data_IF_125239646746
#
_entry.id   IF_125239646746
#
_cell.length_a   1.000
_cell.length_b   1.000
_cell.length_c   1.000
_cell.angle_alpha   90.00
_cell.angle_beta   90.00
_cell.angle_gamma   90.00
#
_symmetry.space_group_name_H-M   'P 1'
#
loop_
_entity.id
_entity.type
_entity.pdbx_description
1 polymer ?
#
# COMPACT_ATOMS: atom_id res chain seq x y z
N UNK A 1 -17.56 -1.74 -10.74
CA UNK A 1 -16.78 -2.47 -10.79
C UNK A 1 -15.90 -2.20 -9.42
N UNK A 2 -15.06 -0.86 -8.84
CA UNK A 2 -14.26 -0.65 -8.37
C UNK A 2 -14.66 -1.26 -6.46
N UNK A 3 -16.09 -1.33 -6.30
CA UNK A 3 -16.89 -1.67 -4.93
C UNK A 3 -16.68 -3.48 -5.39
N UNK A 4 -16.90 -4.50 -6.24
CA UNK A 4 -15.95 -5.42 -6.21
C UNK A 4 -14.93 -6.04 -5.78
N UNK A 5 -13.87 -4.79 -6.55
CA UNK A 5 -12.59 -5.12 -6.24
C UNK A 5 -12.11 -5.21 -4.74
N UNK A 6 -12.45 -3.66 -4.42
CA UNK A 6 -12.61 -3.13 -3.04
C UNK A 6 -13.09 -4.53 -1.64
N UNK A 7 -13.58 -4.82 -2.02
CA UNK A 7 -14.61 -6.13 -1.20
C UNK A 7 -14.26 -7.14 -1.24
N UNK A 8 -13.69 -7.63 -2.40
CA UNK A 8 -12.43 -8.65 -2.67
C UNK A 8 -11.39 -8.86 -2.20
N UNK A 9 -10.50 -7.62 -2.39
CA UNK A 9 -9.67 -7.24 -1.32
C UNK A 9 -9.67 -7.58 0.11
N UNK A 10 -10.33 -6.52 0.47
CA UNK A 10 -10.86 -6.17 2.23
C UNK A 10 -11.00 -7.68 2.92
N UNK A 11 -12.20 -8.37 2.02
CA UNK A 11 -12.64 -9.84 2.59
C UNK A 11 -11.22 -11.01 2.38
N UNK A 12 -10.17 -10.79 1.43
CA UNK A 12 -9.04 -11.64 0.97
C UNK A 12 -8.10 -11.12 2.39
N UNK A 13 -7.73 -9.96 2.69
CA UNK A 13 -7.28 -9.47 3.62
C UNK A 13 -7.87 -9.83 5.12
N UNK A 14 -9.23 -9.74 5.45
CA UNK A 14 -9.50 -10.19 6.51
C UNK A 14 -9.43 -11.55 6.83
N UNK A 15 -10.22 -12.24 5.62
CA UNK A 15 -9.79 -13.73 5.95
C UNK A 15 -7.93 -13.76 6.23
N UNK A 16 -7.25 -13.68 5.89
CA UNK A 16 -5.90 -13.92 6.12
C UNK A 16 -5.13 -13.57 7.22
N UNK A 17 -6.07 -12.65 7.75
CA UNK A 17 -5.67 -12.03 9.00
C UNK A 17 -6.36 -13.23 10.38
N UNK A 18 -7.69 -13.39 10.08
CA UNK A 18 -8.70 -14.05 11.00
C UNK A 18 -7.81 -15.66 10.70
N UNK A 19 -7.75 -16.46 9.69
CA UNK A 19 -6.97 -17.11 10.11
C UNK A 19 -5.47 -17.54 10.96
N UNK A 20 -4.89 -16.38 11.04
CA UNK A 20 -3.75 -15.93 11.36
C UNK A 20 -3.58 -15.23 12.69
N UNK A 21 -5.12 -15.08 13.48
CA UNK A 21 -5.46 -14.05 14.56
C UNK A 21 -4.18 -14.50 16.03
N UNK A 22 -3.84 -15.65 16.03
CA UNK A 22 -2.92 -16.59 17.11
C UNK A 22 -1.35 -16.00 17.01
N UNK A 23 -1.07 -15.71 15.58
CA UNK A 23 0.26 -15.44 15.40
C UNK A 23 0.31 -13.89 15.33
N UNK A 24 -0.71 -13.28 15.89
CA UNK A 24 -0.58 -11.40 15.79
C UNK A 24 0.41 -10.98 16.61
N UNK A 25 0.81 -11.60 17.38
CA UNK A 25 2.03 -11.02 18.70
C UNK A 25 3.28 -11.72 18.49
N UNK A 26 3.43 -12.13 17.40
CA UNK A 26 5.10 -13.40 17.22
C UNK A 26 5.82 -11.84 16.37
N UNK A 27 6.57 -11.57 17.04
CA UNK A 27 7.27 -10.57 16.61
C UNK A 27 7.83 -10.85 15.15
N UNK A 28 8.32 -11.86 14.47
CA UNK A 28 8.18 -11.86 12.62
C UNK A 28 7.04 -11.82 11.96
N UNK A 29 5.98 -12.12 12.35
CA UNK A 29 4.74 -11.75 11.99
C UNK A 29 4.09 -10.85 11.95
N UNK A 30 4.07 -9.72 13.30
CA UNK A 30 3.58 -8.52 13.37
C UNK A 30 3.31 -7.89 11.90
N UNK A 31 4.79 -7.76 11.81
CA UNK A 31 4.86 -6.40 10.43
C UNK A 31 3.96 -7.05 9.06
N UNK A 32 4.24 -8.73 9.30
CA UNK A 32 2.99 -8.75 7.77
C UNK A 32 1.98 -8.54 8.57
N UNK A 33 0.96 -8.60 9.24
CA UNK A 33 -0.28 -8.09 9.92
C UNK A 33 -0.17 -6.73 9.94
N UNK A 34 0.36 -5.80 10.06
CA UNK A 34 0.12 -4.47 10.14
C UNK A 34 0.41 -3.85 8.67
N UNK A 35 1.05 -4.65 8.26
CA UNK A 35 1.22 -4.38 5.97
C UNK A 35 -0.43 -4.17 5.72
N UNK A 36 -0.65 -5.85 6.14
CA UNK A 36 -1.83 -6.23 5.72
C UNK A 36 -3.33 -5.19 6.32
N UNK A 37 -3.40 -4.58 7.29
CA UNK A 37 -4.04 -3.47 8.34
C UNK A 37 -3.96 -2.17 7.50
N UNK A 38 -2.95 -1.91 7.08
CA UNK A 38 -2.78 -0.45 6.93
C UNK A 38 -3.07 -0.48 4.93
N UNK A 39 -2.80 -2.23 4.37
CA UNK A 39 -3.38 -2.10 3.53
C UNK A 39 -4.89 -1.82 2.74
N UNK A 40 -5.46 -2.65 3.82
CA UNK A 40 -7.14 -2.56 4.16
C UNK A 40 -7.38 -1.26 4.54
N UNK A 41 -6.97 -0.46 5.50
CA UNK A 41 -7.34 0.71 5.72
C UNK A 41 -6.93 1.90 4.66
N UNK A 42 -5.70 1.96 4.10
CA UNK A 42 -5.64 2.45 3.05
C UNK A 42 -7.45 2.22 1.69
N UNK A 43 -7.25 1.17 1.28
CA UNK A 43 -8.17 0.89 0.17
C UNK A 43 -9.31 1.14 0.82
N UNK A 44 -10.03 1.23 2.17
CA UNK A 44 -11.24 1.59 2.75
C UNK A 44 -11.45 3.37 2.71
N UNK A 45 -9.98 3.80 2.87
CA UNK A 45 -10.28 5.39 3.16
C UNK A 45 -10.63 5.87 1.52
N UNK A 46 -9.69 5.21 0.49
CA UNK A 46 -9.77 6.11 -0.40
C UNK A 46 -10.80 5.62 -1.63
N UNK A 47 -12.06 4.13 -1.28
CA UNK A 47 -12.85 3.98 -1.47
C UNK A 47 -14.23 5.45 -1.69
N UNK A 48 -14.70 4.99 -3.03
CA UNK A 48 -15.48 6.05 -3.21
C UNK A 48 -16.92 6.15 -2.04
N UNK A 49 -16.87 4.89 -1.33
CA UNK A 49 -18.00 4.92 -0.27
C UNK A 49 -17.47 5.59 0.89
N UNK A 50 -16.22 5.72 1.36
CA UNK A 50 -15.72 6.61 2.40
C UNK A 50 -15.34 8.02 2.18
N UNK A 51 -15.52 8.32 0.95
CA UNK A 51 -15.16 9.84 0.24
C UNK A 51 -16.78 10.65 0.15
N UNK A 52 -17.50 9.14 0.09
CA UNK A 52 -19.32 10.07 0.43
C UNK A 52 -19.44 10.49 2.29
N UNK A 53 -18.93 9.49 2.89
CA UNK A 53 -19.36 9.22 4.41
C UNK A 53 -18.33 9.73 5.13
N UNK A 54 -17.11 9.50 5.08
CA UNK A 54 -15.92 9.84 5.88
C UNK A 54 -15.23 11.28 5.31
N UNK A 55 -14.99 11.27 4.14
CA UNK A 55 -14.73 12.48 3.48
C UNK A 55 -15.59 14.03 3.15
N UNK A 56 -16.92 13.64 3.07
CA UNK A 56 -17.56 14.96 3.66
C UNK A 56 -17.55 15.19 5.03
N UNK A 57 -17.75 14.31 6.00
CA UNK A 57 -17.39 14.78 7.48
C UNK A 57 -16.21 15.73 7.93
N UNK A 58 -14.90 14.89 7.18
CA UNK A 58 -13.40 15.81 7.28
C UNK A 58 -13.80 17.20 6.56
N UNK A 59 -14.75 17.12 5.17
CA UNK A 59 -14.81 18.54 4.89
C UNK A 59 -15.59 19.72 5.60
N UNK A 60 -16.31 19.23 6.79
CA UNK A 60 -17.31 19.52 7.25
C UNK A 60 -16.53 20.26 8.69
N UNK A 61 -15.26 19.64 9.06
CA UNK A 61 -14.55 20.41 10.00
C UNK A 61 -13.52 20.88 9.84
N UNK A 62 -12.51 20.73 8.71
CA UNK A 62 -11.55 20.87 8.20
C UNK A 62 -11.56 22.27 6.85
N UNK A 63 -12.50 22.05 6.23
CA UNK A 63 -12.97 22.55 4.91
C UNK A 63 -12.04 22.42 3.86
N UNK A 64 -11.49 21.23 4.01
CA UNK A 64 -10.61 20.78 2.87
C UNK A 64 -11.06 19.07 2.02
N UNK A 65 -11.21 19.11 0.82
CA UNK A 65 -11.76 17.80 0.37
C UNK A 65 -10.48 16.54 0.44
N UNK A 66 -11.33 15.35 0.63
CA UNK A 66 -9.92 14.45 0.21
C UNK A 66 -8.99 13.77 1.34
N UNK A 67 -9.35 14.92 2.31
CA UNK A 67 -8.59 14.23 3.34
C UNK A 67 -8.29 12.75 3.78
N UNK A 68 -9.43 12.13 4.03
CA UNK A 68 -9.50 10.53 3.92
C UNK A 68 -8.52 10.16 2.69
N UNK A 69 -8.28 10.24 1.57
CA UNK A 69 -7.41 9.62 0.91
C UNK A 69 -6.02 10.39 0.77
N UNK A 70 -5.50 11.27 1.40
CA UNK A 70 -4.69 11.32 1.72
C UNK A 70 -4.17 10.65 2.99
N UNK A 71 -4.64 10.25 4.36
CA UNK A 71 -4.61 9.60 4.88
C UNK A 71 -4.28 8.42 4.59
N UNK A 72 -4.88 7.64 3.53
CA UNK A 72 -4.95 6.53 3.07
C UNK A 72 -3.90 6.15 2.31
N UNK A 73 -2.88 6.88 1.49
CA UNK A 73 -2.06 7.32 0.62
C UNK A 73 -1.31 7.20 1.63
N UNK A 74 -0.94 7.94 3.29
CA UNK A 74 -0.53 7.44 4.18
C UNK A 74 -0.10 6.07 4.42
N UNK A 75 -1.05 5.55 4.64
CA UNK A 75 -1.38 4.17 5.08
C UNK A 75 -0.61 3.00 4.28
N UNK A 76 -0.61 3.77 2.92
CA UNK A 76 -0.16 3.24 1.93
C UNK A 76 1.52 3.05 2.13
N UNK A 77 1.88 4.05 2.14
CA UNK A 77 3.35 4.55 2.25
C UNK A 77 3.95 3.34 3.55
N UNK A 78 3.21 3.62 4.61
CA UNK A 78 3.72 3.08 6.04
C UNK A 78 3.35 1.49 5.55
N UNK A 79 2.35 0.67 5.05
CA UNK A 79 2.27 -0.25 4.48
C UNK A 79 3.37 -0.83 3.62
N UNK A 80 4.19 0.04 2.82
CA UNK A 80 5.27 -0.24 2.28
C UNK A 80 6.32 -0.71 2.84
N UNK A 81 6.72 0.34 3.65
CA UNK A 81 7.61 0.38 4.83
C UNK A 81 7.55 -0.73 5.49
N UNK A 82 6.74 -1.52 5.90
CA UNK A 82 6.22 -2.50 7.12
C UNK A 82 6.46 -4.01 5.98
N UNK A 83 6.46 -3.53 4.62
CA UNK A 83 6.77 -5.16 3.89
C UNK A 83 8.50 -5.23 3.70
N UNK A 84 9.09 -3.75 3.69
CA UNK A 84 10.48 -3.80 4.05
C UNK A 84 10.90 -4.46 4.92
N UNK A 85 10.50 -3.84 6.32
CA UNK A 85 10.68 -3.82 7.59
C UNK A 85 10.49 -5.47 8.05
N UNK A 86 9.65 -6.76 7.61
CA UNK A 86 9.16 -7.78 7.73
C UNK A 86 10.48 -8.82 6.57
N UNK A 87 11.42 -7.96 5.72
CA UNK A 87 12.23 -8.76 4.85
C UNK A 87 13.89 -8.92 6.09
N UNK A 88 13.58 -7.58 6.11
CA UNK A 88 15.27 -6.69 7.38
C UNK A 88 15.29 -7.57 8.51
N UNK A 89 14.11 -7.72 8.65
CA UNK A 89 13.96 -8.60 10.49
C UNK A 89 15.20 -9.73 10.31
N UNK A 90 15.58 -10.34 9.38
CA UNK A 90 15.95 -11.68 9.59
C UNK A 90 18.01 -10.98 9.83
N UNK A 91 18.02 -9.59 9.42
CA UNK A 91 18.77 -9.15 9.55
C UNK A 91 20.02 -9.28 10.97
N UNK A 92 21.11 -9.12 11.35
CA UNK A 92 21.56 -8.42 12.60
C UNK A 92 21.00 -7.27 13.22
N UNK A 93 20.99 -7.12 14.24
CA UNK A 93 19.97 -6.08 15.17
C UNK A 93 20.48 -4.80 14.17
N UNK A 94 22.01 -4.47 14.43
CA UNK A 94 22.63 -3.38 13.83
C UNK A 94 22.60 -2.91 12.70
N UNK A 95 22.73 -3.82 11.72
CA UNK A 95 22.52 -3.79 10.05
C UNK A 95 20.77 -3.72 9.93
N UNK A 96 19.90 -4.51 10.69
CA UNK A 96 19.06 -3.92 10.37
C UNK A 96 18.20 -2.73 11.18
N UNK A 97 18.81 -2.33 11.80
CA UNK A 97 18.16 -0.71 12.38
C UNK A 97 18.77 0.13 11.34
N UNK A 98 20.27 0.36 10.99
CA UNK A 98 20.53 0.98 10.27
C UNK A 98 20.05 1.10 9.00
N UNK A 99 19.84 0.02 8.16
CA UNK A 99 18.86 0.09 6.83
C UNK A 99 17.76 0.84 6.78
N UNK A 100 16.80 -0.13 8.32
CA UNK A 100 15.27 0.58 8.63
C UNK A 100 15.72 2.32 8.70
N UNK A 101 16.88 2.39 9.50
CA UNK A 101 16.56 4.58 9.58
C UNK A 101 16.92 5.03 7.85
N UNK A 102 17.82 4.79 7.66
CA UNK A 102 17.98 5.19 5.86
C UNK A 102 17.31 4.79 4.71
N UNK A 103 16.83 3.56 4.74
CA UNK A 103 16.25 3.46 3.40
C UNK A 103 14.74 3.41 3.62
N UNK A 104 14.02 3.12 4.76
CA UNK A 104 12.37 2.87 5.43
C UNK A 104 12.27 4.47 6.22
N UNK A 105 12.63 4.67 6.84
CA UNK A 105 12.03 5.49 7.88
C UNK A 105 12.52 6.86 7.01
N UNK A 106 13.62 7.33 6.87
CA UNK A 106 14.18 8.84 6.14
C UNK A 106 13.41 9.00 5.24
N UNK A 107 13.12 7.97 3.85
CA UNK A 107 12.41 8.67 2.85
C UNK A 107 10.97 8.61 3.10
N UNK A 108 10.17 7.83 3.93
CA UNK A 108 8.80 7.91 4.40
C UNK A 108 8.61 8.92 5.21
N UNK A 109 9.56 9.57 6.63
CA UNK A 109 9.28 10.71 7.16
C UNK A 109 9.21 12.05 6.76
N UNK A 110 10.14 12.42 5.37
CA UNK A 110 10.51 12.69 4.62
C UNK A 110 9.13 13.18 3.52
N UNK A 111 8.61 12.19 2.87
CA UNK A 111 7.47 11.61 2.09
C UNK A 111 6.13 12.58 2.76
N UNK A 112 5.80 12.35 4.01
CA UNK A 112 4.04 13.01 4.84
C UNK A 112 4.31 14.24 4.65
N UNK A 113 5.10 14.98 5.21
CA UNK A 113 5.09 15.79 4.95
C UNK A 113 4.81 17.09 3.50
N UNK A 114 5.64 16.37 3.12
CA UNK A 114 6.26 16.97 1.39
C UNK A 114 4.90 16.46 0.60
N UNK A 115 4.14 15.30 1.35
CA UNK A 115 2.71 14.86 0.41
C UNK A 115 1.53 16.08 0.85
N UNK A 116 1.53 15.97 2.18
CA UNK A 116 0.61 17.31 3.09
C UNK A 116 0.73 18.95 2.49
N UNK A 117 2.08 19.02 2.05
CA UNK A 117 2.35 20.54 2.02
C UNK A 117 1.73 20.57 0.25
N UNK A 118 2.11 19.38 -0.70
CA UNK A 118 1.67 19.55 -2.29
C UNK A 118 0.58 19.08 -1.73
N UNK A 119 -0.37 18.41 -1.56
CA UNK A 119 -1.81 17.79 -1.57
C UNK A 119 -2.31 19.50 -0.83
N UNK A 120 -2.58 19.82 -0.18
CA UNK A 120 -2.70 21.43 0.41
C UNK A 120 -2.68 22.61 -0.55
N UNK A 121 -1.89 22.82 -1.12
CA UNK A 121 -1.40 23.70 -1.79
C UNK A 121 -1.94 23.81 -3.57
N UNK A 122 -3.29 22.86 -3.84
CA UNK A 122 -3.89 22.62 -5.20
C UNK A 122 -4.64 22.17 -4.89
N UNK A 123 -5.04 21.27 -6.23
CA UNK A 123 -6.23 20.26 -6.67
C UNK A 123 -6.73 19.43 -5.91
N UNK A 124 -5.57 18.66 -4.73
CA UNK A 124 -6.36 17.92 -3.95
C UNK A 124 -7.15 18.55 -2.81
N UNK A 125 -7.20 19.42 -2.79
CA UNK A 125 -8.15 20.02 -1.41
C UNK A 125 -9.38 21.18 -2.20
N UNK A 126 -9.33 21.63 -3.65
CA UNK A 126 -10.34 22.21 -3.70
C UNK A 126 -11.22 21.21 -4.68
N UNK A 127 -10.64 20.22 -5.63
CA UNK A 127 -11.62 19.77 -6.43
C UNK A 127 -12.05 18.28 -5.62
N UNK A 128 -13.32 18.32 -5.57
CA UNK A 128 -13.86 17.28 -4.93
C UNK A 128 -13.97 15.98 -6.02
N UNK A 129 -14.07 14.46 -6.09
CA UNK A 129 -14.64 13.85 -6.83
C UNK A 129 -14.77 12.42 -6.04
N UNK A 130 -15.54 11.85 -5.76
CA UNK A 130 -15.80 10.42 -5.39
C UNK A 130 -14.67 9.66 -5.43
N UNK A 131 -13.83 9.58 -6.78
CA UNK A 131 -13.20 9.00 -7.14
C UNK A 131 -11.45 9.51 -6.88
N UNK A 132 -10.69 9.50 -6.12
CA UNK A 132 -9.89 10.50 -5.96
C UNK A 132 -8.44 10.81 -6.97
N UNK A 133 -8.46 9.61 -7.88
CA UNK A 133 -7.64 9.17 -9.35
C UNK A 133 -8.29 10.07 -10.27
N UNK A 134 -9.33 10.62 -10.43
CA UNK A 134 -10.29 11.33 -10.89
C UNK A 134 -10.15 12.38 -10.69
N UNK A 135 -9.47 13.66 -10.10
CA UNK A 135 -8.93 14.65 -9.56
C UNK A 135 -7.90 15.02 -10.53
N UNK A 136 -8.01 16.14 -11.56
CA UNK A 136 -7.36 16.59 -12.27
C UNK A 136 -6.12 17.27 -11.62
N UNK A 137 -5.03 16.78 -12.03
CA UNK A 137 -3.78 17.10 -11.70
C UNK A 137 -3.16 18.65 -11.74
N UNK A 138 -3.45 19.60 -11.24
CA UNK A 138 -2.56 20.93 -11.44
C UNK A 138 -1.09 20.14 -10.98
N UNK A 139 -0.55 21.40 -11.12
CA UNK A 139 1.02 21.29 -10.82
C UNK A 139 1.48 20.52 -9.43
N UNK A 140 0.85 20.83 -8.55
CA UNK A 140 0.97 20.35 -7.03
C UNK A 140 0.33 19.08 -7.01
N UNK A 141 -0.92 18.86 -7.14
CA UNK A 141 -1.45 17.23 -7.53
C UNK A 141 -0.36 16.73 -8.13
N UNK A 142 0.07 16.89 -9.17
CA UNK A 142 0.85 16.07 -9.77
C UNK A 142 2.18 15.75 -8.98
N UNK A 143 2.90 16.63 -8.73
CA UNK A 143 4.15 16.76 -7.63
C UNK A 143 3.61 16.20 -6.22
N UNK A 144 2.36 16.11 -5.94
CA UNK A 144 1.76 15.10 -4.67
C UNK A 144 2.13 13.65 -5.20
N UNK A 145 1.71 13.44 -6.21
CA UNK A 145 1.89 12.19 -7.17
C UNK A 145 3.32 11.14 -7.16
N UNK A 146 4.16 12.14 -7.69
CA UNK A 146 5.36 11.71 -8.10
C UNK A 146 5.88 11.60 -6.76
N UNK A 147 5.99 12.30 -5.64
CA UNK A 147 5.98 12.02 -4.35
C UNK A 147 5.72 10.40 -3.88
N UNK A 148 4.61 10.73 -3.64
CA UNK A 148 3.73 8.94 -3.12
C UNK A 148 3.67 8.19 -4.03
N UNK A 149 3.69 8.57 -5.05
CA UNK A 149 4.03 7.45 -5.83
C UNK A 149 5.71 6.68 -6.16
N UNK A 150 6.60 7.56 -5.96
CA UNK A 150 7.69 7.82 -6.35
C UNK A 150 8.56 7.05 -5.21
N UNK A 151 8.30 7.39 -3.62
CA UNK A 151 8.73 6.78 -2.59
C UNK A 151 7.82 5.34 -2.61
N UNK A 152 6.36 5.41 -2.81
CA UNK A 152 6.18 3.52 -2.68
C UNK A 152 6.95 2.66 -3.34
N UNK A 153 7.14 3.04 -4.43
CA UNK A 153 7.88 2.32 -5.75
C UNK A 153 9.32 2.32 -5.31
N UNK A 154 9.99 2.83 -5.12
CA UNK A 154 11.48 3.14 -4.23
C UNK A 154 11.30 1.77 -3.18
N UNK A 155 10.16 2.03 -2.29
CA UNK A 155 10.17 1.04 -0.92
C UNK A 155 10.22 -0.56 -1.47
N UNK A 156 9.01 -0.70 -2.52
CA UNK A 156 8.50 -2.15 -2.75
C UNK A 156 9.89 -2.49 -3.64
N UNK A 157 10.80 -1.68 -4.65
CA UNK A 157 11.70 -1.89 -4.96
C UNK A 157 12.46 -2.34 -3.88
N UNK A 158 13.12 -1.94 -3.02
CA UNK A 158 13.81 -1.75 -2.06
C UNK A 158 13.67 -3.66 -1.62
N UNK A 159 12.24 -3.67 -1.09
CA UNK A 159 11.40 -5.08 -1.15
C UNK A 159 11.81 -6.28 -1.88
N UNK A 160 12.02 -5.71 -2.75
CA UNK A 160 12.10 -6.66 -4.13
C UNK A 160 14.39 -6.97 -3.39
N UNK A 161 15.27 -5.77 -3.74
CA UNK A 161 16.27 -6.33 -3.37
C UNK A 161 16.33 -7.08 -1.87
N UNK A 162 15.72 -6.70 -1.12
CA UNK A 162 15.88 -7.38 -0.20
C UNK A 162 15.68 -9.01 -0.18
N UNK A 163 14.85 -9.52 -0.73
CA UNK A 163 14.32 -10.53 -1.12
C UNK A 163 15.15 -11.71 -1.98
N UNK A 164 16.27 -10.94 -2.85
CA UNK A 164 17.26 -11.97 -2.88
C UNK A 164 18.24 -12.97 -2.18
N UNK A 165 18.13 -13.06 -0.94
CA UNK A 165 18.31 -14.33 -0.33
C UNK A 165 17.44 -14.90 -0.31
N UNK A 166 16.47 -14.38 0.03
CA UNK A 166 15.10 -15.96 0.38
C UNK A 166 14.55 -16.38 -1.54
N UNK A 167 15.03 -15.80 -2.24
CA UNK A 167 15.18 -16.29 -3.71
C UNK A 167 15.68 -17.96 -3.59
N UNK A 168 17.17 -17.89 -2.94
CA UNK A 168 17.63 -19.21 -2.96
C UNK A 168 17.15 -20.30 -2.22
N UNK A 169 16.60 -20.05 -1.14
CA UNK A 169 15.96 -20.68 -0.06
C UNK A 169 14.48 -20.95 -0.15
N UNK A 170 13.80 -20.12 -0.25
CA UNK A 170 12.23 -20.23 -0.38
C UNK A 170 11.40 -19.65 -1.72
N UNK A 171 12.64 -19.96 -3.02
CA UNK A 171 12.42 -19.56 -4.50
C UNK A 171 10.19 -19.06 -4.63
N UNK A 172 9.52 -20.38 -4.02
CA UNK A 172 7.93 -20.13 -4.63
C UNK A 172 7.50 -18.69 -3.92
N UNK A 173 8.01 -18.72 -2.49
CA UNK A 173 7.50 -17.64 -1.50
C UNK A 173 8.04 -16.09 -2.12
N UNK A 174 9.12 -15.99 -2.59
CA UNK A 174 9.69 -14.61 -2.75
C UNK A 174 9.45 -14.42 -4.20
N UNK A 175 9.03 -15.41 -5.44
CA UNK A 175 8.18 -14.83 -6.71
C UNK A 175 6.79 -14.72 -6.31
N UNK A 176 6.02 -14.77 -5.20
CA UNK A 176 4.80 -14.14 -5.00
C UNK A 176 4.84 -12.70 -4.49
N UNK A 177 6.03 -12.72 -3.47
CA UNK A 177 6.34 -10.88 -3.35
C UNK A 177 6.55 -10.39 -4.69
N UNK A 178 7.76 -11.14 -5.26
CA UNK A 178 8.02 -10.02 -6.41
C UNK A 178 6.62 -10.07 -7.46
N UNK A 179 5.86 -10.57 -7.65
CA UNK A 179 4.64 -10.39 -8.46
C UNK A 179 3.32 -9.41 -7.49
N UNK A 180 3.69 -8.93 -6.09
CA UNK A 180 2.97 -8.51 -5.30
C UNK A 180 3.37 -7.17 -5.45
N UNK A 181 4.75 -7.14 -5.24
CA UNK A 181 5.40 -5.52 -5.67
C UNK A 181 5.50 -5.40 -6.99
N UNK A 182 5.56 -6.12 -8.12
CA UNK A 182 5.13 -5.77 -9.36
C UNK A 182 3.76 -4.66 -9.91
N UNK A 183 2.93 -5.42 -9.28
CA UNK A 183 1.40 -5.52 -8.87
C UNK A 183 1.57 -3.85 -8.66
N UNK A 184 1.68 -3.19 -7.14
CA UNK A 184 2.17 -2.27 -6.74
C UNK A 184 2.83 -1.33 -7.48
N UNK A 185 4.03 -1.45 -7.53
CA UNK A 185 4.93 -0.48 -8.39
C UNK A 185 3.93 -0.48 -10.06
N UNK A 186 3.58 -1.34 -10.35
CA UNK A 186 2.46 -1.23 -11.60
C UNK A 186 1.49 0.04 -11.50
N UNK A 187 0.78 0.09 -10.23
CA UNK A 187 -0.57 0.77 -9.88
C UNK A 187 0.31 2.12 -9.79
N UNK A 188 1.53 2.47 -8.91
CA UNK A 188 2.06 3.64 -9.02
C UNK A 188 2.79 4.07 -10.68
N UNK A 189 3.09 3.73 -11.52
CA UNK A 189 3.39 3.42 -12.78
C UNK A 189 1.96 4.45 -13.52
N UNK A 190 0.85 3.30 -13.13
CA UNK A 190 -0.24 3.71 -13.83
C UNK A 190 -0.93 5.09 -13.88
N UNK A 191 -0.56 5.72 -11.82
CA UNK A 191 -1.45 6.61 -11.94
C UNK A 191 -0.33 7.83 -12.01
N UNK A 192 0.95 7.89 -12.09
CA UNK A 192 1.70 8.79 -12.66
C UNK A 192 1.63 8.81 -14.39
N UNK A 193 1.76 8.25 -15.07
CA UNK A 193 1.50 8.22 -16.41
C UNK A 193 -0.06 9.06 -16.81
N UNK A 194 -1.45 8.79 -15.41
CA UNK A 194 -2.65 9.60 -15.71
C UNK A 194 -2.39 11.05 -15.06
N UNK A 195 -1.05 11.33 -14.26
CA UNK A 195 -1.67 12.49 -13.29
C UNK A 195 -0.56 13.48 -14.61
N UNK A 196 0.09 12.96 -15.71
CA UNK A 196 0.63 13.75 -16.94
C UNK A 196 -0.23 13.53 -18.11
N UNK A 197 -1.33 13.42 -18.06
CA UNK A 197 -2.24 13.16 -19.22
C UNK A 197 -3.15 14.54 -19.00
N UNK A 198 -3.29 15.16 -20.18
CA UNK A 198 -4.05 15.77 -20.37
C UNK A 198 -5.70 15.57 -19.82
N UNK A 199 -6.58 16.70 -19.08
CA UNK A 199 -7.15 16.69 -17.87
C UNK A 199 -8.79 15.72 -18.25
N UNK A 200 -8.78 15.94 -19.37
CA UNK A 200 -10.25 15.53 -19.87
C UNK A 200 -10.27 13.87 -20.24
N UNK A 201 -8.87 13.45 -19.86
CA UNK A 201 -8.92 11.92 -20.02
C UNK A 201 -8.23 11.84 -18.51
N UNK A 202 -7.98 12.28 -17.45
CA UNK A 202 -7.86 12.21 -16.38
C UNK A 202 -9.04 11.50 -15.07
N UNK A 203 -9.89 12.40 -15.82
CA UNK A 203 -11.52 12.32 -15.28
C UNK A 203 -12.14 11.01 -16.05
N UNK A 204 -11.38 10.31 -16.10
CA UNK A 204 -12.31 8.69 -16.90
C UNK A 204 -12.46 7.85 -15.96
N UNK A 205 -13.37 6.72 -15.92
CA UNK A 205 -13.38 5.42 -15.22
C UNK A 205 -11.83 4.70 -15.50
N UNK A 206 -11.02 4.60 -16.80
CA UNK A 206 -10.41 4.34 -17.41
C UNK A 206 -8.94 4.22 -16.46
N UNK A 207 -8.94 5.50 -16.56
CA UNK A 207 -7.76 6.10 -15.79
C UNK A 207 -7.54 5.35 -14.49
N UNK A 208 -8.64 5.40 -13.29
CA UNK A 208 -8.77 4.98 -12.39
C UNK A 208 -8.92 3.64 -11.94
N UNK A 209 -9.77 2.56 -13.21
CA UNK A 209 -9.59 1.39 -12.73
C UNK A 209 -8.48 0.07 -12.94
N UNK A 210 -7.62 1.16 -13.95
CA UNK A 210 -6.63 0.26 -14.10
C UNK A 210 -5.76 0.64 -12.52
N UNK A 211 -5.49 1.83 -11.84
CA UNK A 211 -4.96 1.85 -10.48
C UNK A 211 -5.39 1.28 -9.56
N UNK A 212 -6.90 0.97 -9.28
CA UNK A 212 -7.58 0.02 -8.47
C UNK A 212 -7.54 -1.15 -8.73
N UNK A 213 -7.35 -1.67 -10.00
CA UNK A 213 -7.03 -3.11 -10.26
C UNK A 213 -5.68 -3.75 -9.75
N UNK A 214 -4.28 -2.68 -9.75
CA UNK A 214 -3.16 -3.25 -9.85
C UNK A 214 -2.94 -2.85 -8.22
N UNK A 215 -3.60 -2.11 -7.50
CA UNK A 215 -3.15 -1.78 -6.42
C UNK A 215 -4.48 -2.84 -5.48
N UNK A 216 -5.67 -3.30 -5.57
CA UNK A 216 -5.85 -4.23 -4.90
C UNK A 216 -5.82 -5.50 -5.57
N UNK A 217 -4.87 -5.70 -6.13
CA UNK A 217 -4.24 -7.22 -7.25
C UNK A 217 -3.03 -7.35 -5.61
N UNK A 218 -2.21 -6.05 -5.85
CA UNK A 218 -1.29 -5.93 -4.52
C UNK A 218 -1.77 -6.69 -3.28
N UNK A 219 -2.83 -6.00 -2.69
CA UNK A 219 -3.00 -6.26 -1.28
C UNK A 219 -3.90 -8.02 -1.40
N UNK A 220 -4.66 -8.62 -1.93
CA UNK A 220 -4.84 -9.32 -2.28
C UNK A 220 -3.71 -10.36 -2.58
N UNK A 221 -2.47 -9.86 -2.90
CA UNK A 221 -1.15 -10.81 -3.31
C UNK A 221 -1.00 -10.96 -1.45
N UNK A 222 -0.20 -9.93 -1.28
CA UNK A 222 0.00 -9.54 0.60
C UNK A 222 -0.44 -10.44 1.46
N UNK A 223 -1.94 -10.89 0.62
CA UNK A 223 -2.76 -11.61 1.86
C UNK A 223 -2.66 -13.11 1.58
N UNK A 224 -2.71 -13.15 0.05
CA UNK A 224 -2.35 -14.47 0.18
C UNK A 224 -0.70 -15.00 0.36
N UNK A 225 0.21 -14.27 0.21
CA UNK A 225 1.66 -14.72 0.91
C UNK A 225 1.16 -15.15 2.52
N UNK A 226 0.69 -14.07 3.08
CA UNK A 226 0.72 -13.93 4.66
C UNK A 226 -0.27 -15.24 5.12
N UNK A 227 -0.88 -15.68 4.15
CA UNK A 227 -1.80 -17.40 4.61
C UNK A 227 -1.19 -18.59 4.17
N UNK A 228 -0.56 -18.28 3.21
CA UNK A 228 0.43 -19.31 2.40
C UNK A 228 1.67 -19.43 3.14
N UNK A 229 2.21 -18.62 3.59
CA UNK A 229 3.65 -18.61 4.71
C UNK A 229 3.14 -19.59 6.35
N UNK A 230 1.98 -18.97 6.46
CA UNK A 230 1.53 -19.14 7.51
C UNK A 230 0.39 -21.32 7.21
N UNK A 231 0.31 -21.20 6.41
CA UNK A 231 0.00 -22.85 6.41
C UNK A 231 1.06 -23.92 5.96
N UNK A 232 2.81 -22.95 5.23
CA UNK A 232 3.77 -24.23 5.21
C UNK A 232 4.26 -24.06 6.95
N UNK A 233 4.16 -23.49 7.89
CA UNK A 233 4.36 -23.45 9.26
C UNK A 233 3.73 -23.75 9.77
N UNK A 234 2.41 -24.17 9.56
CA UNK A 234 1.46 -25.25 10.17
C UNK A 234 1.59 -26.56 9.76
N UNK A 235 1.79 -26.96 8.96
CA UNK A 235 2.39 -28.17 8.30
C UNK A 235 3.32 -29.02 8.52
N UNK A 236 4.54 -27.91 8.56
CA UNK A 236 5.77 -28.02 9.20
C UNK A 236 5.57 -28.73 11.42
N UNK A 237 4.93 -28.14 12.25
CA UNK A 237 4.51 -28.12 13.22
C UNK A 237 3.41 -29.27 13.53
N UNK A 238 2.83 -29.47 12.66
CA UNK A 238 2.22 -30.94 12.77
C UNK A 238 3.16 -31.66 12.35
N UNK A 239 3.64 -31.90 11.05
CA UNK A 239 4.65 -33.20 10.36
C UNK A 239 5.74 -33.28 11.27
N UNK A 240 5.78 -32.60 11.83
CA UNK A 240 7.23 -32.55 13.27
C UNK A 240 6.17 -33.09 14.85
N UNK A 241 5.49 -33.41 14.65
CA UNK A 241 4.91 -33.81 15.73
C UNK A 241 4.86 -35.58 15.90
N UNK A 242 5.44 -36.30 16.80
CA UNK A 242 6.37 -37.96 16.85
C UNK A 242 5.04 -38.96 16.54
#
# INVERSE_FOLDING_TARGET
MHAALIIFTITTIAWSLWVRRLTWQCKMEVAASINLVLQAGAVVLMSPWASEVVGLRLYSLTGQHNLEDLLGHDLYVIAASSVVYHLILRLDQRQMAIRFKTHVELPATICLPLMYATFTAGAGTEIYRRDFFRVPCDFWLASYWFIMCGTTAYLLVYSVLALVPMLQAHARLARLYLVASGAGIGACAARLVTAVLPDHLQDTFTASIIVWFLACSCGAAFALISGYSWLQRQRALIGAAP
#
